data_IF_262673524149
#
_entry.id   IF_262673524149
#
_cell.length_a   1.000
_cell.length_b   1.000
_cell.length_c   1.000
_cell.angle_alpha   90.00
_cell.angle_beta   90.00
_cell.angle_gamma   90.00
#
_symmetry.space_group_name_H-M   'P 1'
#
loop_
_entity.id
_entity.type
_entity.pdbx_description
1 polymer ?
#
# COMPACT_ATOMS: atom_id res chain seq x y z
N UNK A 1 -0.65 -9.83 18.91
CA UNK A 1 0.31 -10.46 18.91
C UNK A 1 1.65 -9.40 18.19
N UNK A 2 1.38 -9.36 17.25
CA UNK A 2 2.61 -8.19 16.39
C UNK A 2 2.86 -6.55 17.47
N UNK A 3 1.91 -6.01 17.97
CA UNK A 3 2.12 -4.65 18.40
C UNK A 3 3.13 -5.04 20.26
N UNK A 4 2.99 -6.39 20.29
CA UNK A 4 3.93 -6.71 21.50
C UNK A 4 5.63 -7.67 21.36
N UNK A 5 5.31 -7.94 19.91
CA UNK A 5 6.65 -9.10 19.90
C UNK A 5 7.69 -8.26 18.40
N UNK A 6 7.09 -7.76 17.85
CA UNK A 6 8.00 -7.17 16.36
C UNK A 6 8.15 -5.49 16.86
N UNK A 7 8.92 -5.09 15.94
CA UNK A 7 9.47 -3.51 15.95
C UNK A 7 8.56 -3.03 15.19
N UNK A 8 7.97 -3.20 13.92
CA UNK A 8 7.38 -2.54 13.23
C UNK A 8 6.63 -3.98 12.49
N UNK A 9 5.45 -3.18 11.60
CA UNK A 9 4.03 -4.38 11.23
C UNK A 9 4.15 -3.55 9.80
N UNK A 10 3.97 -3.57 8.82
CA UNK A 10 3.51 -3.60 7.65
C UNK A 10 2.34 -4.18 6.60
N UNK A 11 1.19 -3.70 7.24
CA UNK A 11 -0.06 -4.12 6.96
C UNK A 11 -0.53 -3.85 5.49
N UNK A 12 -0.61 -4.90 4.37
CA UNK A 12 -1.13 -4.34 2.79
C UNK A 12 -2.31 -4.79 2.67
N UNK A 13 -2.80 -4.16 1.82
CA UNK A 13 -4.23 -4.25 1.15
C UNK A 13 -5.53 -4.85 2.40
N UNK A 14 -6.10 -5.89 1.93
CA UNK A 14 -7.14 -6.86 2.98
C UNK A 14 -6.52 -6.56 4.39
N UNK A 15 -5.30 -6.89 4.77
CA UNK A 15 -4.72 -6.34 6.51
C UNK A 15 -4.43 -5.37 6.82
N UNK A 16 -4.62 -4.36 5.92
CA UNK A 16 -4.01 -2.47 6.33
C UNK A 16 -5.49 -2.29 6.92
N UNK A 17 -6.76 -2.51 5.92
CA UNK A 17 -8.03 -2.09 6.26
C UNK A 17 -8.38 -3.13 7.14
N UNK A 18 -8.47 -4.30 7.78
CA UNK A 18 -8.30 -5.42 8.68
C UNK A 18 -7.83 -4.53 10.18
N UNK A 19 -6.55 -4.40 9.86
CA UNK A 19 -5.70 -3.70 11.11
C UNK A 19 -6.24 -1.66 11.58
N UNK A 20 -6.42 -0.99 10.66
CA UNK A 20 -7.47 -0.08 10.98
C UNK A 20 -8.66 -0.48 11.51
N UNK A 21 -9.43 -1.17 11.19
CA UNK A 21 -10.42 -1.50 11.79
C UNK A 21 -10.61 -2.16 13.36
N UNK A 22 -9.49 -3.00 13.07
CA UNK A 22 -9.26 -3.70 14.92
C UNK A 22 -8.81 -3.00 15.91
N UNK A 23 -7.68 -1.96 15.27
CA UNK A 23 -6.79 -1.43 16.00
C UNK A 23 -7.12 0.00 16.79
N UNK A 24 -8.13 0.83 15.62
CA UNK A 24 -8.42 1.94 15.86
C UNK A 24 -9.94 2.41 15.54
N UNK A 25 -11.10 1.19 15.36
CA UNK A 25 -12.20 1.05 14.45
C UNK A 25 -12.61 2.22 13.54
N UNK A 26 -11.53 2.14 12.65
CA UNK A 26 -11.57 3.12 11.05
C UNK A 26 -12.57 2.00 10.54
N UNK A 27 -13.43 2.16 10.25
CA UNK A 27 -14.90 1.71 9.14
C UNK A 27 -14.24 1.10 7.81
N UNK A 28 -14.14 0.42 7.12
CA UNK A 28 -14.30 0.23 5.76
C UNK A 28 -15.59 0.12 4.83
N UNK A 29 -15.45 0.60 3.52
CA UNK A 29 -16.67 0.76 2.85
C UNK A 29 -16.80 0.28 1.69
N UNK A 30 -17.75 -0.91 0.71
CA UNK A 30 -17.62 -1.25 -0.23
C UNK A 30 -17.69 -0.44 -1.15
N UNK A 31 -16.75 -0.66 -1.77
CA UNK A 31 -17.20 0.50 -3.61
C UNK A 31 -18.06 -0.44 -4.55
N UNK A 32 -18.50 0.72 -4.78
CA UNK A 32 -19.81 0.22 -6.07
C UNK A 32 -18.49 -0.46 -7.12
N UNK A 33 -17.67 -0.32 -7.76
CA UNK A 33 -16.72 -0.91 -8.60
C UNK A 33 -15.22 -1.03 -7.81
N UNK A 34 -14.79 -2.25 -8.32
CA UNK A 34 -13.58 -2.72 -8.43
C UNK A 34 -12.59 -1.42 -8.70
N UNK A 35 -11.41 -1.37 -7.76
CA UNK A 35 -10.32 -0.39 -7.80
C UNK A 35 -9.16 -0.91 -8.39
N UNK A 36 -9.20 -1.25 -9.46
CA UNK A 36 -8.85 -2.37 -10.68
C UNK A 36 -7.26 -1.49 -11.23
N UNK A 37 -6.37 -1.81 -11.16
CA UNK A 37 -5.19 -0.55 -11.91
C UNK A 37 -4.12 -0.49 -10.64
N UNK A 38 -3.40 0.44 -12.20
CA UNK A 38 -2.07 1.13 -11.36
C UNK A 38 -2.36 2.87 -11.15
N UNK A 39 -2.69 3.11 -9.91
CA UNK A 39 -2.47 4.36 -9.62
C UNK A 39 -1.38 5.39 -9.27
N UNK A 40 -1.74 6.73 -9.44
CA UNK A 40 -0.90 7.82 -9.03
C UNK A 40 -0.92 7.89 -7.59
N UNK A 41 0.44 7.76 -6.82
CA UNK A 41 -0.25 8.79 -5.52
C UNK A 41 0.65 9.59 -5.18
N UNK A 42 0.43 10.44 -4.46
CA UNK A 42 1.12 11.74 -3.86
C UNK A 42 1.83 11.70 -2.40
N UNK A 43 3.01 11.85 -2.42
CA UNK A 43 3.45 11.68 -0.81
C UNK A 43 2.86 13.07 0.13
N UNK A 44 2.26 13.09 1.32
CA UNK A 44 1.94 14.13 2.08
C UNK A 44 3.14 14.68 3.11
N UNK A 45 3.43 13.80 3.41
CA UNK A 45 4.88 13.90 4.07
C UNK A 45 6.35 13.38 3.94
N UNK A 46 6.93 14.24 2.91
CA UNK A 46 8.15 13.43 1.90
C UNK A 46 9.41 13.44 3.06
N UNK A 47 9.54 13.89 3.78
CA UNK A 47 10.49 14.02 4.68
C UNK A 47 10.44 12.54 5.76
N UNK A 48 9.50 12.07 5.95
CA UNK A 48 9.43 11.09 6.71
C UNK A 48 10.41 10.16 5.56
N UNK A 49 11.57 9.45 6.84
CA UNK A 49 12.28 8.33 5.88
C UNK A 49 11.97 6.91 5.28
N UNK A 50 10.26 6.99 5.56
CA UNK A 50 9.89 6.07 4.31
C UNK A 50 9.52 6.58 3.04
N UNK A 51 9.63 7.30 2.77
CA UNK A 51 9.63 8.31 1.27
C UNK A 51 11.30 8.71 1.09
N UNK A 52 12.13 8.56 2.07
CA UNK A 52 13.56 8.21 1.66
C UNK A 52 13.94 8.45 -0.47
N UNK A 53 14.30 8.96 -0.76
CA UNK A 53 14.73 8.87 -2.49
C UNK A 53 13.30 8.35 -3.39
N UNK A 54 12.42 8.72 -3.11
CA UNK A 54 10.85 8.87 -3.19
C UNK A 54 11.08 10.15 -3.98
N UNK A 55 10.05 10.26 -5.34
CA UNK A 55 9.86 11.30 -6.20
C UNK A 55 8.80 12.01 -5.38
N UNK A 56 7.85 13.34 -5.76
CA UNK A 56 6.87 13.63 -4.82
C UNK A 56 5.06 12.82 -5.32
N UNK A 57 5.69 11.98 -6.62
CA UNK A 57 4.59 11.48 -7.11
C UNK A 57 5.08 9.69 -7.13
N UNK A 58 4.28 8.72 -7.55
CA UNK A 58 4.56 7.78 -7.55
C UNK A 58 3.62 6.57 -7.63
N UNK A 59 3.53 5.57 -8.58
CA UNK A 59 2.67 4.85 -8.75
C UNK A 59 2.53 3.29 -8.08
N UNK A 60 1.63 3.14 -7.60
CA UNK A 60 0.95 1.66 -6.94
C UNK A 60 0.10 0.76 -7.38
N UNK A 61 -0.09 -0.24 -7.99
CA UNK A 61 -1.17 -1.36 -8.08
C UNK A 61 -2.24 -1.19 -7.08
N UNK A 62 -2.96 -1.23 -7.67
CA UNK A 62 -4.64 -1.63 -6.46
C UNK A 62 -5.17 -2.78 -6.91
N UNK A 63 -5.74 -3.50 -6.66
CA UNK A 63 -6.82 -4.59 -6.40
C UNK A 63 -8.15 -4.80 -5.25
N UNK A 64 -9.19 -3.84 -5.37
CA UNK A 64 -9.56 -3.69 -3.91
C UNK A 64 -11.23 -3.63 -4.41
N UNK A 65 -12.15 -4.09 -3.13
CA UNK A 65 -13.46 -3.81 -3.56
C UNK A 65 -14.16 -2.86 -2.45
N UNK A 66 -13.53 -2.92 -1.77
CA UNK A 66 -13.41 -1.88 -0.37
C UNK A 66 -12.43 -0.78 -0.30
N UNK A 67 -12.55 0.02 0.43
CA UNK A 67 -11.53 1.25 0.99
C UNK A 67 -11.94 2.21 2.33
N UNK A 68 -10.91 2.80 2.54
CA UNK A 68 -10.89 3.29 3.62
C UNK A 68 -10.97 4.68 3.59
N UNK A 69 -11.52 5.92 4.22
CA UNK A 69 -12.05 6.95 4.05
C UNK A 69 -11.33 8.17 4.89
N UNK A 70 -10.42 9.22 4.24
CA UNK A 70 -9.21 10.47 5.00
C UNK A 70 -10.21 10.46 5.77
N UNK A 71 -11.49 11.04 6.16
CA UNK A 71 -12.55 11.49 6.83
C UNK A 71 -12.64 10.79 8.18
N UNK A 72 -12.72 9.53 8.15
CA UNK A 72 -12.32 8.38 9.32
C UNK A 72 -11.09 8.38 9.99
N UNK A 73 -10.14 8.53 9.59
CA UNK A 73 -8.99 8.49 9.70
C UNK A 73 -8.63 10.08 10.55
N UNK A 74 -8.82 10.95 10.25
CA UNK A 74 -8.27 11.89 10.78
C UNK A 74 -9.72 12.46 12.12
N UNK A 75 -10.07 11.49 12.20
CA UNK A 75 -10.73 11.20 13.42
C UNK A 75 -9.92 10.89 14.71
N UNK A 76 -9.05 9.95 14.21
CA UNK A 76 -8.10 8.94 15.27
C UNK A 76 -6.73 9.63 15.32
N UNK A 77 -6.48 10.49 16.20
CA UNK A 77 -5.03 11.60 16.73
C UNK A 77 -4.07 10.49 16.11
N UNK A 78 -4.08 9.69 16.40
CA UNK A 78 -2.46 8.51 16.43
C UNK A 78 -2.63 7.84 15.38
N UNK A 79 -3.33 8.36 14.03
CA UNK A 79 -3.12 8.36 12.95
C UNK A 79 -2.51 9.35 11.42
N UNK A 80 -1.67 9.13 10.75
CA UNK A 80 -1.29 10.04 9.76
C UNK A 80 -1.65 9.40 8.65
N UNK A 81 -2.07 9.95 7.64
CA UNK A 81 -1.78 9.82 6.15
C UNK A 81 -1.48 10.26 5.51
N UNK A 82 0.09 9.44 4.98
CA UNK A 82 1.12 9.60 4.43
C UNK A 82 1.34 9.99 3.21
N UNK A 83 0.23 8.89 2.33
CA UNK A 83 0.55 9.11 1.17
C UNK A 83 -1.33 8.98 0.76
N UNK A 84 -1.68 9.55 -0.29
CA UNK A 84 -3.09 9.17 -1.17
C UNK A 84 -2.64 9.50 -2.36
N UNK A 85 -4.53 9.12 -3.00
CA UNK A 85 -4.27 9.10 -4.37
C UNK A 85 -5.87 10.26 -4.68
N UNK A 86 -5.73 11.14 -5.57
CA UNK A 86 -7.39 11.47 -6.13
C UNK A 86 -7.87 10.51 -6.61
N UNK A 87 -7.50 9.43 -7.69
CA UNK A 87 -8.20 8.40 -7.92
C UNK A 87 -8.29 7.02 -7.46
N UNK A 88 -7.45 6.70 -6.12
CA UNK A 88 -7.68 5.36 -5.34
C UNK A 88 -7.81 5.82 -4.00
N UNK A 89 -7.75 7.50 -3.60
CA UNK A 89 -8.19 7.62 -2.17
C UNK A 89 -6.74 7.33 -1.60
N UNK A 90 -7.17 7.26 0.05
CA UNK A 90 -5.89 6.79 0.76
C UNK A 90 -5.42 5.53 0.46
N UNK A 91 -4.07 5.64 0.32
CA UNK A 91 -2.69 5.04 -0.31
C UNK A 91 -1.66 4.50 1.29
N UNK A 92 -1.33 5.29 2.03
CA UNK A 92 -0.53 4.87 2.95
C UNK A 92 -1.51 5.93 4.29
N UNK A 93 -1.24 4.82 5.48
CA UNK A 93 -1.30 5.19 6.72
C UNK A 93 -0.36 5.30 7.55
N UNK A 94 0.63 6.04 8.33
CA UNK A 94 1.62 5.77 9.74
C UNK A 94 0.96 5.80 10.95
N UNK A 95 0.94 5.08 11.89
CA UNK A 95 0.73 4.90 13.05
C UNK A 95 1.73 4.40 14.29
N UNK A 96 1.87 5.36 15.51
CA UNK A 96 2.93 4.78 16.66
C UNK A 96 4.25 5.44 15.81
N UNK A 97 4.30 6.36 15.25
CA UNK A 97 6.05 6.56 14.86
C UNK A 97 6.68 5.42 13.92
N UNK A 98 5.98 4.77 12.98
CA UNK A 98 6.42 4.09 12.32
C UNK A 98 6.35 2.78 12.86
N UNK A 99 5.80 2.07 13.97
CA UNK A 99 5.82 1.10 14.25
C UNK A 99 4.63 0.09 13.43
N UNK A 100 3.77 0.99 12.95
CA UNK A 100 2.67 0.29 11.97
C UNK A 100 2.49 0.92 10.51
N UNK A 101 2.52 0.39 9.57
CA UNK A 101 2.25 0.74 8.35
C UNK A 101 0.86 0.12 7.88
N UNK A 102 0.02 0.95 7.55
CA UNK A 102 -0.90 0.40 6.69
C UNK A 102 -1.03 1.21 5.18
N UNK A 103 -0.92 -0.09 3.87
CA UNK A 103 -0.87 0.42 2.67
C UNK A 103 -2.31 -0.49 2.12
N UNK A 104 -3.06 0.37 1.30
CA UNK A 104 -4.20 -0.09 0.59
C UNK A 104 -3.68 -0.41 -0.74
N UNK A 105 -2.73 -0.25 -1.22
CA UNK A 105 -2.33 -0.77 -2.29
C UNK A 105 -1.36 -2.20 -2.50
N UNK A 106 -0.23 -2.41 -3.78
CA UNK A 106 0.22 -3.44 -3.48
C UNK A 106 1.88 -3.18 -4.46
N UNK A 107 2.67 -2.72 -3.87
CA UNK A 107 4.12 -2.75 -4.22
C UNK A 107 4.28 -3.64 -4.31
N UNK A 108 4.32 -4.64 -3.82
CA UNK A 108 4.97 -6.32 -4.40
C UNK A 108 4.23 -6.58 -5.63
N UNK A 109 3.39 -6.60 -6.23
CA UNK A 109 2.71 -6.94 -7.46
C UNK A 109 3.97 -7.09 -8.21
N UNK A 110 4.49 -8.75 -8.85
CA UNK A 110 4.49 -8.90 -10.19
C UNK A 110 4.64 -7.67 -11.41
N UNK A 111 4.93 -7.80 -12.51
CA UNK A 111 4.20 -7.17 -13.54
C UNK A 111 3.21 -7.63 -14.36
N UNK A 112 3.12 -9.04 -14.10
CA UNK A 112 2.20 -9.73 -14.60
C UNK A 112 0.55 -10.24 -13.40
N UNK A 113 0.74 -9.62 -12.28
CA UNK A 113 0.11 -10.00 -10.99
C UNK A 113 -1.86 -9.24 -11.68
N UNK A 114 -1.65 -7.95 -11.91
CA UNK A 114 -3.30 -7.92 -12.60
C UNK A 114 -3.72 -8.39 -13.63
N UNK A 115 -2.46 -8.83 -14.84
CA UNK A 115 -2.68 -9.07 -15.82
C UNK A 115 -3.62 -10.71 -15.91
N UNK A 116 -2.66 -11.66 -14.79
CA UNK A 116 -3.41 -12.70 -14.76
C UNK A 116 -4.71 -12.79 -13.75
N UNK A 117 -4.80 -11.81 -12.71
CA UNK A 117 -6.31 -11.79 -12.31
C UNK A 117 -7.63 -11.44 -12.84
N UNK A 118 -7.36 -10.44 -14.31
CA UNK A 118 -8.06 -9.60 -14.93
C UNK A 118 -8.17 -11.26 -16.04
N UNK A 119 -7.19 -11.97 -16.71
CA UNK A 119 -7.24 -13.00 -17.49
C UNK A 119 -8.53 -13.92 -17.02
N UNK A 120 -7.79 -14.67 -15.52
CA UNK A 120 -8.31 -15.32 -14.68
C UNK A 120 -10.47 -15.29 -14.01
N UNK A 121 -10.28 -13.92 -14.37
CA UNK A 121 -11.41 -13.29 -13.83
C UNK A 121 -12.57 -13.71 -15.18
N UNK A 122 -11.75 -12.87 -16.54
CA UNK A 122 -12.72 -13.19 -17.63
C UNK A 122 -12.91 -14.31 -18.10
N UNK A 123 -12.45 -15.41 -18.00
CA UNK A 123 -11.85 -16.71 -18.47
C UNK A 123 -12.89 -17.52 -17.35
N UNK A 124 -13.51 -17.04 -16.01
CA UNK A 124 -14.53 -17.27 -15.11
C UNK A 124 -16.31 -16.68 -16.15
N UNK A 125 -16.08 -15.61 -16.83
CA UNK A 125 -17.23 -15.16 -17.02
C UNK A 125 -17.59 -13.99 -15.96
N UNK A 126 -16.84 -13.81 -15.22
CA UNK A 126 -16.75 -12.77 -14.17
C UNK A 126 -16.86 -10.94 -14.93
N UNK A 127 -18.02 -10.34 -14.18
CA UNK A 127 -17.29 -8.96 -14.37
C UNK A 127 -16.28 -8.38 -13.62
N UNK A 128 -15.62 -8.13 -14.63
CA UNK A 128 -14.22 -7.34 -14.80
C UNK A 128 -13.77 -6.41 -15.70
N UNK A 129 -13.76 -4.85 -15.02
CA UNK A 129 -12.96 -3.78 -16.37
C UNK A 129 -11.99 -4.44 -16.08
N UNK A 130 -10.92 -4.03 -17.34
CA UNK A 130 -10.05 -4.05 -17.71
C UNK A 130 -9.41 -2.88 -16.80
N UNK A 131 -8.01 -3.44 -16.32
CA UNK A 131 -7.18 -2.82 -15.23
C UNK A 131 -6.32 -0.84 -15.38
N UNK A 132 -7.19 -0.32 -14.90
CA UNK A 132 -6.62 0.90 -15.51
C UNK A 132 -5.40 1.52 -15.46
N UNK A 133 -4.79 2.28 -16.21
CA UNK A 133 -3.44 2.65 -16.64
C UNK A 133 -2.18 1.82 -16.37
N UNK A 134 -2.77 0.26 -16.46
CA UNK A 134 -1.75 -0.84 -16.41
C UNK A 134 -1.24 -1.04 -17.89
N UNK A 135 -1.86 -1.48 -18.75
CA UNK A 135 -1.04 -1.97 -20.16
C UNK A 135 -0.83 -0.42 -21.24
N UNK A 136 0.25 -1.22 -22.01
CA UNK A 136 0.90 0.40 -22.69
C UNK A 136 -0.31 0.22 -23.85
N UNK A 137 -0.91 1.67 -24.10
CA UNK A 137 -1.71 2.18 -24.86
C UNK A 137 -3.09 1.73 -24.58
N UNK A 138 -3.08 1.19 -23.43
CA UNK A 138 -5.18 0.75 -23.01
C UNK A 138 -5.08 -0.50 -23.53
N UNK A 139 -3.45 -1.43 -24.40
CA UNK A 139 -3.99 -2.43 -25.10
C UNK A 139 -3.29 -3.61 -24.50
N UNK A 140 -4.38 -4.97 -23.74
CA UNK A 140 -3.89 -6.35 -22.97
C UNK A 140 -2.76 -6.97 -24.05
N UNK A 141 -2.67 -6.68 -25.15
CA UNK A 141 -1.91 -7.58 -26.12
C UNK A 141 -0.13 -6.88 -26.07
N UNK A 142 -0.24 -5.80 -26.08
CA UNK A 142 1.07 -4.93 -25.41
C UNK A 142 1.99 -5.04 -23.82
N UNK A 143 1.11 -5.88 -23.19
CA UNK A 143 1.43 -6.18 -22.13
C UNK A 143 1.61 -4.76 -20.83
N UNK A 144 1.88 -4.79 -20.02
CA UNK A 144 2.16 -4.21 -19.09
C UNK A 144 3.19 -3.32 -18.79
N UNK A 145 3.19 -1.60 -18.57
CA UNK A 145 3.64 -0.42 -18.83
C UNK A 145 3.79 -1.02 -16.84
N UNK A 146 5.11 -0.94 -16.42
CA UNK A 146 5.19 -1.30 -15.23
C UNK A 146 6.29 0.28 -14.83
N UNK A 147 5.11 0.54 -13.82
CA UNK A 147 5.83 2.53 -13.09
C UNK A 147 6.28 2.32 -11.42
N UNK A 148 5.97 1.03 -11.14
CA UNK A 148 5.88 0.92 -9.47
C UNK A 148 6.86 0.01 -8.74
N UNK A 149 7.88 -0.42 -9.52
CA UNK A 149 8.89 -1.46 -9.02
C UNK A 149 9.96 -0.42 -8.51
N UNK A 150 10.25 0.23 -8.94
CA UNK A 150 11.61 1.29 -8.31
C UNK A 150 10.75 1.79 -7.03
N UNK A 151 9.64 2.75 -6.90
CA UNK A 151 9.17 2.87 -5.80
C UNK A 151 8.78 2.01 -4.30
N UNK A 152 8.47 0.78 -5.13
CA UNK A 152 7.99 -0.56 -4.08
C UNK A 152 9.36 -1.65 -3.69
N UNK A 153 10.37 -1.16 -4.22
CA UNK A 153 11.77 -1.59 -3.86
C UNK A 153 12.19 -0.37 -2.62
N UNK A 154 12.25 0.76 -2.91
CA UNK A 154 12.62 1.87 -1.92
C UNK A 154 11.79 1.69 -0.57
N UNK A 155 10.49 1.55 -0.80
CA UNK A 155 9.20 1.38 0.04
C UNK A 155 9.84 0.61 1.15
N UNK A 156 9.75 -1.27 0.86
CA UNK A 156 10.37 -1.92 1.51
C UNK A 156 11.67 -2.11 2.28
N UNK A 157 12.66 -1.36 1.03
CA UNK A 157 14.25 -1.09 2.16
C UNK A 157 14.01 0.05 2.77
N UNK A 158 13.25 1.41 3.07
CA UNK A 158 13.27 2.02 3.64
C UNK A 158 12.72 1.49 5.19
N UNK A 159 11.63 0.72 5.07
CA UNK A 159 10.70 0.30 6.03
C UNK A 159 11.78 -0.58 6.86
N UNK A 160 12.41 -1.25 6.30
CA UNK A 160 13.63 -2.44 6.69
C UNK A 160 14.64 -1.98 7.71
N UNK A 161 15.00 -0.57 6.37
CA UNK A 161 16.50 0.03 7.44
C UNK A 161 16.00 0.89 8.34
N UNK A 162 15.07 1.77 8.22
CA UNK A 162 14.51 2.90 8.94
C UNK A 162 13.59 2.42 10.35
N UNK A 163 12.32 1.57 10.01
CA UNK A 163 11.88 1.26 10.87
C UNK A 163 11.64 -0.27 11.99
N UNK A 164 12.34 -1.30 10.75
CA UNK A 164 12.84 -2.07 11.67
C UNK A 164 14.57 -2.60 12.18
N UNK A 165 15.56 -2.37 11.46
CA UNK A 165 16.42 -2.17 11.69
C UNK A 165 17.25 -1.33 12.69
N UNK A 166 16.99 -0.35 12.13
CA UNK A 166 17.23 0.97 13.10
C UNK A 166 17.10 1.29 14.79
N UNK A 167 15.42 0.35 14.61
CA UNK A 167 14.81 0.62 15.70
C UNK A 167 14.14 -0.34 16.63
N UNK A 168 14.82 -1.28 16.24
CA UNK A 168 15.04 -2.97 16.67
C UNK A 168 16.12 -2.87 18.03
N UNK A 169 15.66 -3.31 19.06
CA UNK A 169 16.67 -3.24 20.75
C UNK A 169 17.70 -4.24 20.29
N UNK A 170 19.25 -3.74 20.19
CA UNK A 170 19.88 -4.67 19.72
C UNK A 170 21.20 -4.62 20.93
N UNK A 171 21.46 -5.56 21.62
CA UNK A 171 22.27 -5.52 22.29
C UNK A 171 24.06 -6.51 22.13
N UNK A 172 24.82 -5.48 21.54
CA UNK A 172 26.43 -5.85 20.96
C UNK A 172 27.03 -6.71 21.84
N UNK A 173 27.01 -6.34 23.26
CA UNK A 173 27.52 -7.29 23.95
C UNK A 173 27.25 -8.82 24.23
N UNK A 174 25.70 -8.85 23.85
CA UNK A 174 25.35 -10.55 23.73
C UNK A 174 25.46 -11.26 22.32
N UNK A 175 26.02 -10.52 21.75
CA UNK A 175 26.71 -11.36 20.37
C UNK A 175 27.82 -12.58 21.05
N UNK A 176 27.58 -14.08 21.28
CA UNK A 176 28.70 -14.77 20.96
C UNK A 176 29.81 -15.29 19.75
#
# INVERSE_FOLDING_TARGET
WTRTHVTSTLYICWAAQAGLYHFYDVPKYKLDRKKFGVFKQHTLAPILPIFRGFDDEFFMPHSRHTEIRREDIDKVPELEVVAESEQSGVCMVMARGGREFYITGHAEYSPYTLDTEYRRDLDKGLPIDMPENYYRHDRPDEGPLVRWRAHGNLLFSNWLNYYVYQETPYDINSIK
#
